data_IF_923659665248
#
_entry.id   IF_923659665248
#
_cell.length_a   1.000
_cell.length_b   1.000
_cell.length_c   1.000
_cell.angle_alpha   90.00
_cell.angle_beta   90.00
_cell.angle_gamma   90.00
#
_symmetry.space_group_name_H-M   'P 1'
#
loop_
_entity.id
_entity.type
_entity.pdbx_description
1 polymer ?
#
# COMPACT_ATOMS: atom_id res chain seq x y z
N UNK A 1 -43.40 44.07 -3.22
CA UNK A 1 -41.63 43.92 -2.45
C UNK A 1 -41.44 42.61 -2.08
N UNK A 2 -41.27 41.35 -2.20
CA UNK A 2 -41.39 40.53 -1.88
C UNK A 2 -40.26 40.48 -0.78
N UNK A 3 -39.94 40.30 -0.01
CA UNK A 3 -38.93 39.92 1.34
C UNK A 3 -38.23 38.13 1.00
N UNK A 4 -37.10 38.35 0.98
CA UNK A 4 -36.46 36.96 0.66
C UNK A 4 -36.21 35.97 1.93
N UNK A 5 -36.83 34.67 1.78
CA UNK A 5 -36.91 33.34 2.40
C UNK A 5 -35.91 33.29 3.17
N UNK A 6 -35.19 33.51 4.54
CA UNK A 6 -34.08 32.55 5.14
C UNK A 6 -34.28 31.17 4.73
N UNK A 7 -33.52 30.08 4.41
CA UNK A 7 -33.08 29.31 4.25
C UNK A 7 -31.80 28.96 5.51
N UNK A 8 -32.74 28.23 6.77
CA UNK A 8 -32.03 27.78 7.69
C UNK A 8 -31.37 26.23 7.21
N UNK A 9 -30.44 26.05 6.50
CA UNK A 9 -29.66 24.74 6.04
C UNK A 9 -29.49 24.10 8.09
N UNK A 10 -30.21 23.66 8.41
CA UNK A 10 -30.08 22.15 9.53
C UNK A 10 -29.02 21.25 9.43
N UNK A 11 -27.73 22.08 9.54
CA UNK A 11 -26.77 21.06 9.35
C UNK A 11 -26.97 19.76 10.34
N UNK A 12 -27.38 18.92 9.77
CA UNK A 12 -27.31 17.67 11.08
C UNK A 12 -26.02 17.84 11.28
N UNK A 13 -25.78 17.96 12.72
CA UNK A 13 -24.31 17.15 13.01
C UNK A 13 -24.34 15.78 12.79
N UNK A 14 -23.51 14.89 12.33
CA UNK A 14 -23.21 13.40 12.07
C UNK A 14 -22.81 13.21 13.49
N UNK A 15 -23.70 12.82 14.37
CA UNK A 15 -22.95 12.06 15.60
C UNK A 15 -22.31 11.00 15.23
N UNK A 16 -21.17 10.90 15.02
CA UNK A 16 -20.46 9.79 14.65
C UNK A 16 -20.76 8.89 15.96
N UNK A 17 -21.50 8.44 16.22
CA UNK A 17 -21.43 7.24 17.53
C UNK A 17 -20.38 6.40 17.12
N UNK A 18 -19.18 6.40 18.18
CA UNK A 18 -18.46 5.83 18.57
C UNK A 18 -18.76 4.04 19.16
N UNK A 19 -18.73 3.25 18.09
CA UNK A 19 -19.60 2.16 19.04
C UNK A 19 -18.05 1.71 19.75
N UNK A 20 -18.47 0.68 21.21
CA UNK A 20 -17.54 0.80 22.03
C UNK A 20 -16.87 -0.29 21.51
N UNK A 21 -17.27 -1.35 20.52
CA UNK A 21 -16.21 -2.14 19.46
C UNK A 21 -15.36 -1.20 18.99
N UNK A 22 -15.43 0.00 18.18
CA UNK A 22 -14.46 1.10 17.62
C UNK A 22 -13.39 1.18 18.51
N UNK A 23 -13.84 1.60 19.82
CA UNK A 23 -13.14 1.67 21.02
C UNK A 23 -11.66 0.38 21.54
N UNK A 24 -12.56 -0.66 21.29
CA UNK A 24 -11.69 -2.04 21.58
C UNK A 24 -10.68 -2.34 20.33
N UNK A 25 -11.26 -1.80 19.18
CA UNK A 25 -10.12 -2.18 18.44
C UNK A 25 -8.87 -1.49 18.43
N UNK A 26 -9.55 -0.31 18.85
CA UNK A 26 -8.32 1.04 18.62
C UNK A 26 -6.83 0.71 19.62
N UNK A 27 -7.92 0.22 21.04
CA UNK A 27 -7.02 0.00 22.08
C UNK A 27 -6.23 -1.60 21.69
N UNK A 28 -6.39 -2.14 21.26
CA UNK A 28 -6.29 -3.51 20.41
C UNK A 28 -5.25 -3.60 19.58
N UNK A 29 -5.40 -2.19 18.46
CA UNK A 29 -4.35 -1.58 17.86
C UNK A 29 -3.57 -0.71 18.58
N UNK A 30 -3.17 0.35 19.37
CA UNK A 30 -2.23 0.70 19.90
C UNK A 30 -1.19 -0.13 20.97
N UNK A 31 -1.80 -1.43 21.22
CA UNK A 31 -1.09 -2.65 22.36
C UNK A 31 -0.44 -3.11 21.00
N UNK A 32 -0.56 -3.55 19.73
CA UNK A 32 0.08 -4.32 18.72
C UNK A 32 0.95 -3.09 18.40
N UNK A 33 0.56 -2.30 18.14
CA UNK A 33 2.28 -0.83 17.89
C UNK A 33 3.16 -0.72 19.04
N UNK A 34 2.78 -0.53 20.12
CA UNK A 34 3.85 -0.83 20.85
C UNK A 34 4.74 -2.17 21.01
N UNK A 35 3.72 -2.99 21.20
CA UNK A 35 4.55 -4.59 21.23
C UNK A 35 5.86 -4.46 19.64
N UNK A 36 5.10 -3.99 18.44
CA UNK A 36 6.08 -4.01 17.20
C UNK A 36 7.02 -3.11 17.22
N UNK A 37 7.26 -1.41 18.24
CA UNK A 37 7.71 -0.71 18.64
C UNK A 37 8.46 -1.00 19.34
N UNK A 38 8.46 -2.27 20.30
CA UNK A 38 9.51 -2.76 21.28
C UNK A 38 10.46 -3.70 20.68
N UNK A 39 9.85 -4.70 19.55
CA UNK A 39 10.31 -5.90 19.26
C UNK A 39 11.13 -5.84 17.97
N UNK A 40 10.49 -4.66 17.56
CA UNK A 40 11.26 -4.54 15.99
C UNK A 40 10.99 -5.08 14.93
N UNK A 41 9.70 -5.66 14.76
CA UNK A 41 9.36 -7.09 13.65
C UNK A 41 7.64 -7.10 14.20
N UNK A 42 6.64 -6.64 13.46
CA UNK A 42 5.46 -7.04 13.01
C UNK A 42 5.23 -8.53 13.07
N UNK A 43 5.98 -9.00 12.30
CA UNK A 43 6.11 -10.70 12.17
C UNK A 43 5.96 -11.82 13.02
N UNK A 44 6.64 -10.96 14.16
CA UNK A 44 7.16 -11.92 15.65
C UNK A 44 6.06 -11.65 16.54
N UNK A 45 6.04 -10.20 16.37
CA UNK A 45 3.81 -10.55 17.16
C UNK A 45 3.02 -11.14 16.26
N UNK A 46 2.81 -11.18 15.67
CA UNK A 46 1.64 -11.51 14.61
C UNK A 46 1.67 -12.96 14.91
N UNK A 47 3.08 -13.49 14.36
CA UNK A 47 3.57 -15.37 15.10
C UNK A 47 3.18 -15.55 16.27
N UNK A 48 3.52 -14.77 17.05
CA UNK A 48 3.04 -15.33 18.82
C UNK A 48 1.44 -15.38 18.94
N UNK A 49 0.91 -14.55 18.14
CA UNK A 49 -0.32 -14.46 18.74
C UNK A 49 -1.16 -15.44 18.33
N UNK A 50 -0.65 -15.72 16.82
CA UNK A 50 -0.90 -17.24 16.09
C UNK A 50 -0.38 -18.86 17.24
N UNK A 51 0.23 -18.48 17.61
CA UNK A 51 1.44 -19.44 18.23
C UNK A 51 0.59 -20.03 19.62
N UNK A 52 -0.23 -18.96 20.02
CA UNK A 52 -1.29 -19.00 21.23
C UNK A 52 -2.75 -20.14 20.67
N UNK A 53 -2.77 -20.37 19.62
CA UNK A 53 -4.52 -20.98 18.90
C UNK A 53 -5.21 -19.83 18.69
N UNK A 54 -5.00 -18.75 18.73
CA UNK A 54 -6.15 -17.86 18.13
C UNK A 54 -5.91 -17.53 16.65
N UNK A 55 -6.50 -18.39 15.86
CA UNK A 55 -6.72 -18.32 14.42
C UNK A 55 -6.84 -16.86 14.33
N UNK A 56 -5.56 -16.38 13.21
CA UNK A 56 -5.38 -15.15 13.10
C UNK A 56 -6.60 -14.53 11.66
N UNK A 57 -7.66 -13.67 12.32
CA UNK A 57 -8.83 -13.40 11.85
C UNK A 57 -8.48 -12.30 10.48
N UNK A 58 -8.36 -13.44 9.58
CA UNK A 58 -8.17 -12.26 8.22
C UNK A 58 -8.36 -10.35 8.35
N UNK A 59 -9.49 -10.00 8.84
CA UNK A 59 -10.01 -8.22 9.18
C UNK A 59 -8.87 -7.81 9.50
N UNK A 60 -7.97 -8.66 11.29
CA UNK A 60 -7.34 -8.12 11.60
C UNK A 60 -6.09 -8.06 11.15
N UNK A 61 -5.50 -8.75 10.20
CA UNK A 61 -4.08 -8.51 9.43
C UNK A 61 -4.67 -7.58 8.14
N UNK A 62 -5.66 -7.42 7.54
CA UNK A 62 -6.33 -6.42 6.77
C UNK A 62 -5.96 -5.33 7.28
N UNK A 63 -6.86 -4.91 8.68
CA UNK A 63 -6.71 -3.98 9.19
C UNK A 63 -5.49 -3.20 10.14
N UNK A 64 -4.77 -4.38 10.02
CA UNK A 64 -3.34 -3.84 10.69
C UNK A 64 -2.00 -3.49 9.13
N UNK A 65 -2.00 -4.23 8.50
CA UNK A 65 -1.72 -3.42 6.70
C UNK A 65 -2.27 -2.47 6.49
N UNK A 66 -3.98 -1.88 6.69
CA UNK A 66 -4.20 -0.61 5.98
C UNK A 66 -3.77 0.40 6.87
N UNK A 67 -3.72 -0.18 8.27
CA UNK A 67 -3.57 0.91 8.87
C UNK A 67 -1.40 1.54 8.96
N UNK A 68 -0.91 0.35 8.49
CA UNK A 68 0.84 0.80 8.51
C UNK A 68 0.71 1.30 7.04
N UNK A 69 0.34 1.20 6.12
CA UNK A 69 0.26 2.14 4.40
C UNK A 69 -0.50 3.20 4.78
N UNK A 70 -1.84 3.35 5.78
CA UNK A 70 -1.83 4.93 6.09
C UNK A 70 -0.80 5.58 6.90
N UNK A 71 -0.36 4.98 7.63
CA UNK A 71 1.38 5.44 8.73
C UNK A 71 2.63 5.67 7.64
N UNK A 72 2.51 4.67 6.55
CA UNK A 72 3.31 5.22 5.83
C UNK A 72 4.93 4.37 6.29
N UNK A 73 4.67 3.61 6.96
CA UNK A 73 5.46 1.99 7.58
C UNK A 73 5.75 0.85 6.27
N UNK A 74 6.14 1.56 5.41
CA UNK A 74 6.64 0.44 4.10
C UNK A 74 6.72 -0.89 4.15
N UNK A 75 7.94 -0.44 5.50
CA UNK A 75 8.71 -2.06 5.30
C UNK A 75 8.00 -2.95 6.63
N UNK A 76 7.01 -2.75 7.15
CA UNK A 76 6.59 -3.15 8.37
C UNK A 76 5.31 -4.28 7.25
N UNK A 77 4.61 -3.16 6.29
CA UNK A 77 3.42 -3.81 4.98
C UNK A 77 4.70 -4.95 4.62
N UNK A 78 5.59 -4.52 3.83
CA UNK A 78 6.48 -5.75 3.19
C UNK A 78 6.82 -7.00 3.83
N UNK A 79 7.11 -6.76 5.02
CA UNK A 79 7.60 -8.14 6.11
C UNK A 79 6.67 -8.87 6.22
N UNK A 80 5.22 -8.34 6.81
CA UNK A 80 3.83 -9.04 6.53
C UNK A 80 3.46 -9.36 5.75
N UNK A 81 3.60 -9.01 4.55
CA UNK A 81 2.74 -9.91 3.56
C UNK A 81 3.99 -11.29 2.85
N UNK A 82 5.39 -10.89 3.01
CA UNK A 82 6.42 -11.57 2.64
C UNK A 82 6.49 -12.74 3.41
N UNK A 83 6.37 -12.47 4.78
CA UNK A 83 5.52 -13.78 5.60
C UNK A 83 4.43 -14.45 4.98
N UNK A 84 2.95 -13.86 5.27
CA UNK A 84 2.03 -13.92 4.78
C UNK A 84 2.36 -15.10 3.33
N UNK A 85 3.10 -14.42 2.55
CA UNK A 85 3.29 -15.53 1.10
C UNK A 85 3.79 -16.95 0.90
N UNK A 86 4.22 -16.65 2.80
CA UNK A 86 4.72 -17.91 3.24
C UNK A 86 3.87 -19.19 3.55
N UNK A 87 2.78 -18.68 3.91
CA UNK A 87 1.69 -19.79 4.94
C UNK A 87 0.81 -20.00 3.58
N UNK A 88 0.12 -21.27 4.26
CA UNK A 88 -0.81 -22.28 3.19
C UNK A 88 -1.70 -21.58 3.43
N UNK A 89 -2.75 -20.75 4.40
CA UNK A 89 -4.37 -20.78 4.95
C UNK A 89 -4.37 -18.95 4.48
N UNK A 90 -2.95 -18.30 3.43
CA UNK A 90 -3.23 -16.94 3.15
C UNK A 90 -3.23 -16.86 2.09
N UNK A 91 -4.37 -17.03 1.02
CA UNK A 91 -4.09 -16.81 -0.44
C UNK A 91 -4.23 -15.79 -0.64
N UNK A 92 -2.90 -15.51 -1.46
CA UNK A 92 -2.73 -13.99 -1.59
C UNK A 92 -3.43 -13.64 -3.15
N UNK A 93 -4.13 -12.76 -3.04
CA UNK A 93 -5.09 -11.89 -3.55
C UNK A 93 -4.32 -10.99 -4.83
N UNK A 94 -5.15 -10.15 -5.87
CA UNK A 94 -4.98 -9.05 -6.50
C UNK A 94 -3.95 -8.24 -5.48
N UNK A 95 -5.42 -7.98 -4.63
CA UNK A 95 -4.89 -6.65 -3.82
C UNK A 95 -3.34 -6.94 -3.02
N UNK A 96 -3.33 -8.09 -2.52
CA UNK A 96 -2.12 -8.32 -1.98
C UNK A 96 -0.65 -8.89 -2.61
N UNK A 97 -0.83 -8.52 -3.96
CA UNK A 97 0.56 -8.27 -4.70
C UNK A 97 0.24 -6.55 -4.94
N UNK A 98 -0.54 -6.04 -5.49
CA UNK A 98 -0.39 -4.75 -5.67
C UNK A 98 -0.07 -4.27 -4.38
N UNK A 99 -0.26 -4.65 -2.96
CA UNK A 99 -0.39 -3.66 -1.78
C UNK A 99 1.60 -3.82 -1.53
N UNK A 100 2.17 -4.88 -1.68
CA UNK A 100 3.74 -5.51 -1.16
C UNK A 100 4.20 -4.95 -3.13
N UNK A 101 4.18 -5.31 -4.29
CA UNK A 101 4.71 -4.14 -5.02
C UNK A 101 4.68 -2.62 -4.83
N UNK A 102 3.43 -2.24 -4.23
CA UNK A 102 3.66 -0.82 -3.52
C UNK A 102 4.03 -0.96 -2.78
N UNK A 103 4.57 -1.26 -1.59
CA UNK A 103 5.94 -1.52 -0.52
C UNK A 103 7.11 -1.21 -0.87
N UNK A 104 7.17 -1.96 -2.07
CA UNK A 104 8.61 -2.22 -2.45
C UNK A 104 8.74 -0.97 -3.19
N UNK A 105 7.72 -0.58 -4.25
CA UNK A 105 8.14 0.75 -5.05
C UNK A 105 8.30 1.78 -4.11
N UNK A 106 7.59 1.90 -2.99
CA UNK A 106 7.97 2.54 -1.88
C UNK A 106 9.23 2.85 -1.26
N UNK A 107 10.29 1.93 -1.04
CA UNK A 107 11.55 1.67 -0.71
C UNK A 107 12.02 1.54 -1.68
N UNK A 108 11.77 1.49 -2.56
CA UNK A 108 13.28 1.56 -3.86
C UNK A 108 13.78 0.08 -4.19
N UNK A 109 13.20 -0.84 -3.62
CA UNK A 109 13.18 -2.23 -3.61
C UNK A 109 12.87 -2.76 -5.09
N UNK A 110 13.88 -2.22 -6.67
CA UNK A 110 13.03 -2.41 -7.99
C UNK A 110 13.14 -3.82 -8.30
N UNK A 111 14.19 -4.42 -7.86
CA UNK A 111 14.20 -5.41 -8.10
C UNK A 111 13.18 -6.93 -7.86
N UNK A 112 12.88 -6.19 -6.23
CA UNK A 112 11.89 -7.07 -5.54
C UNK A 112 10.31 -6.89 -6.45
N UNK A 113 10.06 -5.86 -6.68
CA UNK A 113 8.90 -4.79 -7.43
C UNK A 113 8.63 -5.86 -8.75
N UNK A 114 9.83 -5.87 -9.37
CA UNK A 114 10.05 -6.23 -11.29
C UNK A 114 9.58 -7.84 -10.92
N UNK A 115 10.40 -8.74 -9.77
CA UNK A 115 9.67 -9.91 -10.00
C UNK A 115 8.63 -10.53 -9.33
N UNK A 116 8.11 -9.81 -8.47
CA UNK A 116 6.51 -9.62 -8.06
C UNK A 116 5.23 -9.50 -8.94
N UNK A 117 5.73 -8.15 -9.99
CA UNK A 117 4.69 -8.39 -11.24
C UNK A 117 5.05 -8.97 -12.04
N UNK A 118 5.79 -9.60 -12.34
CA UNK A 118 6.34 -10.68 -13.24
C UNK A 118 5.54 -11.82 -12.37
N UNK A 119 5.53 -12.11 -11.39
CA UNK A 119 4.71 -13.40 -10.44
C UNK A 119 3.38 -13.23 -10.65
N UNK A 120 3.01 -11.94 -10.33
CA UNK A 120 1.53 -11.84 -10.21
C UNK A 120 0.82 -12.08 -12.03
N UNK A 121 1.06 -11.62 -12.93
CA UNK A 121 0.66 -11.79 -14.42
C UNK A 121 0.45 -13.05 -14.26
N UNK A 122 1.98 -14.21 -13.84
CA UNK A 122 1.80 -15.52 -14.18
C UNK A 122 0.75 -16.39 -13.05
N UNK A 123 0.41 -15.25 -12.05
CA UNK A 123 -0.72 -15.90 -11.49
C UNK A 123 -2.42 -15.47 -11.74
N UNK A 124 -2.31 -15.44 -13.10
CA UNK A 124 -3.06 -14.98 -13.51
C UNK A 124 -4.04 -13.34 -13.49
N UNK A 125 -3.53 -12.42 -12.51
CA UNK A 125 -3.49 -11.18 -12.03
C UNK A 125 -2.73 -10.25 -13.00
N UNK A 126 -3.40 -9.61 -14.61
CA UNK A 126 -2.69 -8.80 -15.33
C UNK A 126 -2.04 -7.52 -14.50
N UNK A 127 -1.25 -7.30 -14.43
CA UNK A 127 -0.62 -6.08 -13.74
C UNK A 127 -1.53 -4.72 -13.99
N UNK A 128 -2.15 -4.14 -13.12
CA UNK A 128 -2.79 -2.91 -13.35
C UNK A 128 -1.91 -1.67 -13.44
N UNK A 129 -2.51 -0.36 -13.96
CA UNK A 129 -2.00 0.78 -13.85
C UNK A 129 -1.32 0.53 -12.69
N UNK A 130 -1.74 0.87 -11.47
CA UNK A 130 -1.27 1.39 -10.13
C UNK A 130 -0.04 0.28 -9.82
N UNK A 131 0.38 -1.13 -10.22
CA UNK A 131 1.28 -1.79 -10.68
C UNK A 131 2.15 -1.39 -10.78
N UNK A 132 1.91 -1.07 -12.10
CA UNK A 132 3.17 -0.62 -13.15
C UNK A 132 3.98 0.73 -12.57
N UNK A 133 2.92 1.97 -12.24
CA UNK A 133 3.32 3.27 -11.36
C UNK A 133 4.01 2.69 -9.84
N UNK A 134 3.55 1.85 -9.20
CA UNK A 134 4.79 1.72 -7.91
C UNK A 134 6.30 1.01 -9.00
N UNK A 135 5.69 0.41 -9.41
CA UNK A 135 7.28 -0.20 -9.78
C UNK A 135 8.41 0.88 -10.73
N UNK A 136 7.62 1.53 -11.70
CA UNK A 136 8.29 2.84 -11.68
C UNK A 136 8.83 3.67 -10.56
N UNK A 137 7.83 3.93 -9.75
CA UNK A 137 8.37 5.25 -8.49
C UNK A 137 9.64 3.97 -7.61
N UNK A 138 10.02 2.24 -7.84
CA UNK A 138 10.98 1.87 -7.59
C UNK A 138 12.14 2.10 -7.99
N UNK A 139 12.14 2.35 -9.50
CA UNK A 139 13.09 2.31 -10.45
C UNK A 139 13.62 3.73 -10.19
N UNK A 140 12.59 5.12 -9.87
CA UNK A 140 13.13 6.37 -9.70
C UNK A 140 13.83 6.26 -8.85
N UNK A 141 13.37 5.78 -7.28
CA UNK A 141 14.32 5.68 -5.74
C UNK A 141 15.53 4.56 -6.22
N UNK A 142 15.30 4.16 -6.63
CA UNK A 142 16.55 2.86 -7.03
C UNK A 142 17.55 3.39 -8.05
N UNK A 143 17.94 4.79 -8.52
CA UNK A 143 18.54 5.67 -9.52
C UNK A 143 18.02 4.44 -11.00
N UNK A 144 17.60 3.99 -11.44
CA UNK A 144 16.89 3.41 -12.33
C UNK A 144 16.28 4.14 -13.45
N UNK A 145 16.72 5.45 -13.58
CA UNK A 145 15.93 6.24 -14.38
C UNK A 145 15.19 5.42 -15.78
N UNK A 146 16.32 4.96 -16.69
CA UNK A 146 16.21 4.32 -17.79
C UNK A 146 15.43 3.21 -17.85
N UNK A 147 15.26 2.40 -16.70
CA UNK A 147 13.99 1.66 -16.59
C UNK A 147 12.60 2.06 -16.45
N UNK A 148 12.50 3.08 -15.63
CA UNK A 148 11.08 3.96 -15.46
C UNK A 148 11.28 4.33 -16.40
N UNK A 149 11.80 4.59 -17.78
CA UNK A 149 11.51 5.38 -18.80
C UNK A 149 10.71 4.31 -20.05
N UNK A 150 11.72 3.24 -20.02
CA UNK A 150 11.13 1.90 -20.66
C UNK A 150 9.76 1.83 -19.99
N UNK A 151 9.61 1.57 -18.70
CA UNK A 151 8.55 1.04 -18.37
C UNK A 151 7.14 2.08 -18.76
N UNK A 152 7.46 3.43 -18.87
CA UNK A 152 7.04 4.21 -19.37
C UNK A 152 5.88 4.03 -20.56
N UNK A 153 7.28 4.09 -21.55
CA UNK A 153 6.65 4.21 -22.51
C UNK A 153 6.43 2.91 -23.34
N UNK A 154 6.35 1.71 -22.55
CA UNK A 154 5.85 0.55 -22.68
C UNK A 154 4.05 0.74 -22.29
N UNK A 155 3.81 1.60 -21.19
CA UNK A 155 2.25 1.52 -20.65
C UNK A 155 1.66 2.35 -21.62
N UNK A 156 2.59 3.59 -22.65
CA UNK A 156 1.82 3.79 -23.71
C UNK A 156 1.36 3.66 -24.85
N UNK A 157 2.62 2.35 -25.29
CA UNK A 157 2.12 1.38 -26.53
C UNK A 157 1.22 -0.01 -26.87
N UNK A 158 1.44 -0.66 -25.67
CA UNK A 158 1.04 -1.76 -25.47
C UNK A 158 0.24 -2.10 -24.02
N UNK A 159 0.27 -1.08 -22.70
CA UNK A 159 0.22 -1.30 -21.57
C UNK A 159 -1.54 -0.46 -21.13
N UNK A 160 -1.35 -0.57 -19.61
CA UNK A 160 -2.50 0.36 -19.00
C UNK A 160 -2.19 1.31 -19.32
N UNK A 161 -3.05 2.26 -19.11
CA UNK A 161 -3.21 3.83 -19.89
C UNK A 161 -2.23 4.79 -18.54
N UNK A 162 -1.33 5.31 -18.72
CA UNK A 162 -0.79 6.35 -17.88
C UNK A 162 -1.36 7.04 -17.27
N UNK A 163 -1.52 6.91 -15.67
CA UNK A 163 -2.42 7.73 -14.60
C UNK A 163 -1.86 9.38 -14.58
N UNK A 164 -2.26 10.48 -14.11
CA UNK A 164 -1.39 11.50 -13.51
C UNK A 164 -0.08 11.48 -12.60
N UNK A 165 0.31 10.18 -11.62
CA UNK A 165 0.95 10.07 -10.68
C UNK A 165 2.14 9.50 -11.66
N UNK A 166 1.68 8.46 -12.65
CA UNK A 166 2.73 7.99 -13.91
C UNK A 166 3.86 9.30 -14.54
N UNK A 167 2.70 10.31 -14.98
CA UNK A 167 3.37 11.85 -15.34
C UNK A 167 4.00 11.98 -14.58
N UNK A 168 3.93 12.20 -12.95
CA UNK A 168 4.45 13.15 -11.89
C UNK A 168 6.08 12.42 -11.98
N UNK A 169 6.16 11.23 -11.74
CA UNK A 169 7.06 10.73 -11.85
C UNK A 169 8.03 10.71 -12.72
N UNK A 170 7.70 10.53 -14.04
CA UNK A 170 8.59 10.98 -14.84
C UNK A 170 9.10 12.14 -15.04
N UNK A 171 7.62 13.01 -15.08
CA UNK A 171 8.56 14.39 -14.81
C UNK A 171 9.94 14.50 -13.75
N UNK A 172 9.52 14.08 -12.52
CA UNK A 172 10.45 14.17 -10.84
C UNK A 172 11.80 13.24 -11.70
N UNK A 173 11.74 12.35 -11.94
CA UNK A 173 13.20 11.79 -13.06
C UNK A 173 13.74 12.48 -13.78
N UNK A 174 13.17 13.02 -15.31
CA UNK A 174 13.82 13.98 -16.00
C UNK A 174 14.39 15.23 -15.12
N UNK A 175 13.85 15.09 -14.15
CA UNK A 175 14.44 16.63 -13.46
C UNK A 175 15.93 16.20 -12.62
N UNK A 176 15.55 15.10 -11.73
CA UNK A 176 16.67 14.28 -11.43
C UNK A 176 18.00 13.88 -12.35
N UNK A 177 17.19 13.53 -13.17
CA UNK A 177 18.24 13.17 -14.57
C UNK A 177 19.49 14.30 -15.01
N UNK A 178 18.60 15.53 -14.56
CA UNK A 178 19.34 16.41 -15.62
C UNK A 178 20.12 17.92 -14.29
N UNK A 179 20.56 17.39 -13.47
CA UNK A 179 21.08 18.34 -12.30
C UNK A 179 23.10 18.20 -12.69
N UNK A 180 23.39 18.35 -13.84
CA UNK A 180 24.47 18.49 -14.01
C UNK A 180 25.37 19.70 -15.13
N UNK A 181 24.28 20.76 -15.11
CA UNK A 181 25.59 22.09 -15.64
C UNK A 181 25.03 23.01 -14.46
#
# INVERSE_FOLDING_TARGET
MLAPRKFMQRRKKVEVFKDAADEADQKNWRKLMREIDEVGSAVSILRNKRAKNEALPRDLVLGTLVRFKQLKKWNLVSEILEWLRTQHWWEFSEMDFLMLITAYGKQGEFNKAERLLSYMNKKGYPPSVISHTALMEAYGRGGQYNKAETMFRRMQTSGPEPSALTYQIILKIFVEVKPLY
#
